data_IF_037010187758
#
_entry.id   IF_037010187758
#
_cell.length_a   1.000
_cell.length_b   1.000
_cell.length_c   1.000
_cell.angle_alpha   90.00
_cell.angle_beta   90.00
_cell.angle_gamma   90.00
#
_symmetry.space_group_name_H-M   'P 1'
#
loop_
_entity.id
_entity.type
_entity.pdbx_description
1 polymer ?
#
# COMPACT_ATOMS: atom_id res chain seq x y z
N UNK A 1 -14.44 -2.84 42.59
CA UNK A 1 -13.43 -3.31 41.62
C UNK A 1 -13.32 -4.64 40.61
N UNK A 2 -13.61 -5.99 41.03
CA UNK A 2 -14.18 -6.83 40.35
C UNK A 2 -15.17 -6.97 39.37
N UNK A 3 -16.34 -5.69 39.56
CA UNK A 3 -17.48 -5.64 38.04
C UNK A 3 -17.40 -5.41 37.27
N UNK A 4 -15.85 -4.75 37.15
CA UNK A 4 -15.69 -3.68 35.98
C UNK A 4 -14.85 -4.42 35.08
N UNK A 5 -14.79 -5.65 35.29
CA UNK A 5 -13.54 -6.70 34.56
C UNK A 5 -13.96 -7.51 33.33
N UNK A 6 -15.34 -8.13 33.55
CA UNK A 6 -16.31 -8.19 32.80
C UNK A 6 -16.81 -7.57 31.74
N UNK A 7 -17.80 -6.42 31.93
CA UNK A 7 -17.65 -5.26 30.58
C UNK A 7 -16.90 -4.68 29.89
N UNK A 8 -15.35 -4.55 30.55
CA UNK A 8 -14.32 -4.22 29.67
C UNK A 8 -13.54 -5.69 29.34
N UNK A 9 -13.69 -6.51 29.79
CA UNK A 9 -13.12 -7.94 28.42
C UNK A 9 -14.23 -7.88 27.54
N UNK A 10 -15.76 -7.69 27.41
CA UNK A 10 -16.23 -8.15 26.54
C UNK A 10 -16.96 -6.68 25.75
N UNK A 11 -16.61 -5.24 26.06
CA UNK A 11 -16.25 -4.58 25.03
C UNK A 11 -15.28 -4.61 24.36
N UNK A 12 -13.78 -4.91 24.60
CA UNK A 12 -12.44 -5.51 23.94
C UNK A 12 -13.09 -6.17 23.11
N UNK A 13 -13.53 -7.26 23.29
CA UNK A 13 -13.65 -8.06 22.50
C UNK A 13 -14.71 -7.82 21.36
N UNK A 14 -16.10 -7.83 21.81
CA UNK A 14 -17.11 -6.79 20.68
C UNK A 14 -15.92 -5.70 19.60
N UNK A 15 -15.77 -4.84 20.70
CA UNK A 15 -14.56 -3.93 18.85
C UNK A 15 -13.58 -4.28 18.62
N UNK A 16 -12.44 -4.99 18.82
CA UNK A 16 -12.03 -6.38 18.35
C UNK A 16 -13.10 -6.87 16.83
N UNK A 17 -13.12 -7.29 17.84
CA UNK A 17 -14.93 -8.16 16.29
C UNK A 17 -15.19 -7.27 15.13
N UNK A 18 -15.43 -6.30 15.69
CA UNK A 18 -16.47 -5.28 14.70
C UNK A 18 -15.53 -4.32 13.91
N UNK A 19 -13.95 -3.62 14.95
CA UNK A 19 -13.08 -3.41 14.00
C UNK A 19 -12.28 -3.96 13.00
N UNK A 20 -12.14 -5.36 13.39
CA UNK A 20 -11.03 -6.10 12.71
C UNK A 20 -11.14 -7.33 12.05
N UNK A 21 -12.71 -7.88 12.23
CA UNK A 21 -13.43 -8.58 11.34
C UNK A 21 -14.51 -8.10 10.79
N UNK A 22 -15.56 -7.69 11.24
CA UNK A 22 -16.91 -6.95 10.22
C UNK A 22 -16.51 -6.23 9.66
N UNK A 23 -15.77 -5.12 10.07
CA UNK A 23 -15.64 -4.28 9.19
C UNK A 23 -14.58 -4.15 7.81
N UNK A 24 -13.74 -4.47 7.98
CA UNK A 24 -12.95 -5.20 6.77
C UNK A 24 -13.33 -6.09 5.91
N UNK A 25 -14.20 -7.27 6.30
CA UNK A 25 -14.60 -7.78 5.63
C UNK A 25 -16.02 -7.11 4.50
N UNK A 26 -16.83 -6.44 5.47
CA UNK A 26 -17.99 -5.46 4.65
C UNK A 26 -16.96 -4.52 3.30
N UNK A 27 -16.14 -3.62 3.93
CA UNK A 27 -15.86 -2.87 3.02
C UNK A 27 -15.00 -3.64 2.08
N UNK A 28 -14.44 -5.01 1.84
CA UNK A 28 -13.62 -5.64 0.91
C UNK A 28 -14.83 -6.36 0.21
N UNK A 29 -16.00 -6.71 0.86
CA UNK A 29 -17.13 -7.39 -0.16
C UNK A 29 -17.74 -6.00 -1.10
N UNK A 30 -17.92 -4.96 -0.26
CA UNK A 30 -18.67 -3.46 -1.37
C UNK A 30 -17.75 -3.13 -2.33
N UNK A 31 -15.92 -3.28 -1.98
CA UNK A 31 -15.63 -2.89 -2.53
C UNK A 31 -15.18 -3.74 -3.96
N UNK A 32 -14.99 -5.03 -3.73
CA UNK A 32 -15.13 -6.29 -4.62
C UNK A 32 -16.52 -5.95 -5.94
N UNK A 33 -17.68 -6.18 -5.07
CA UNK A 33 -18.70 -5.58 -5.71
C UNK A 33 -18.90 -5.02 -6.37
N UNK A 34 -18.42 -3.48 -6.20
CA UNK A 34 -19.07 -2.18 -6.89
C UNK A 34 -17.31 -2.06 -8.10
N UNK A 35 -16.17 -1.56 -6.88
CA UNK A 35 -14.88 -1.82 -7.79
C UNK A 35 -14.04 -2.73 -8.14
N UNK A 36 -14.36 -4.22 -8.59
CA UNK A 36 -13.64 -5.26 -8.58
C UNK A 36 -12.11 -4.86 -9.36
N UNK A 37 -12.05 -4.22 -10.43
CA UNK A 37 -10.69 -4.02 -10.99
C UNK A 37 -9.97 -3.32 -10.10
N UNK A 38 -10.07 -2.16 -9.36
CA UNK A 38 -9.68 -1.30 -8.19
C UNK A 38 -9.07 -2.07 -7.16
N UNK A 39 -10.20 -2.52 -6.23
CA UNK A 39 -9.75 -3.68 -5.57
C UNK A 39 -8.71 -4.89 -5.27
N UNK A 40 -8.45 -5.20 -6.90
CA UNK A 40 -7.71 -6.34 -6.96
C UNK A 40 -6.29 -5.72 -7.34
N UNK A 41 -6.14 -3.86 -7.52
CA UNK A 41 -4.61 -3.51 -7.34
C UNK A 41 -4.97 -2.89 -8.73
N UNK A 42 -5.70 -3.02 -9.60
CA UNK A 42 -5.83 -1.96 -11.56
C UNK A 42 -4.75 -2.68 -11.91
N UNK A 43 -3.90 -3.91 -11.80
CA UNK A 43 -3.72 -4.52 -12.93
C UNK A 43 -4.31 -4.22 -14.50
N UNK A 44 -2.28 -4.01 -15.14
CA UNK A 44 -2.87 -4.00 -16.27
C UNK A 44 -2.38 -5.31 -17.26
N UNK A 45 -2.86 -6.16 -17.80
CA UNK A 45 -2.71 -7.44 -17.97
C UNK A 45 -1.98 -6.82 -19.87
N UNK A 46 -0.81 -7.59 -20.20
CA UNK A 46 -0.49 -7.66 -21.18
C UNK A 46 0.06 -8.90 -21.76
N UNK A 47 -0.45 -9.81 -22.72
CA UNK A 47 -0.42 -11.11 -22.92
C UNK A 47 -0.22 -12.11 -22.39
N UNK A 48 -1.49 -12.25 -21.71
CA UNK A 48 -1.45 -12.75 -20.23
C UNK A 48 -0.84 -12.68 -19.26
N UNK A 49 -0.05 -11.96 -19.16
CA UNK A 49 0.91 -11.63 -17.71
C UNK A 49 0.54 -10.44 -16.74
N UNK A 50 0.87 -10.27 -15.87
CA UNK A 50 0.51 -9.09 -15.35
C UNK A 50 1.71 -8.38 -15.24
N UNK A 51 1.61 -6.88 -16.07
CA UNK A 51 2.69 -6.12 -16.64
C UNK A 51 3.06 -5.12 -15.64
N UNK A 52 1.72 -4.48 -14.71
CA UNK A 52 2.38 -3.91 -13.68
C UNK A 52 0.94 -3.44 -12.92
N UNK A 53 0.76 -2.17 -12.18
CA UNK A 53 -0.55 -1.42 -11.67
C UNK A 53 -0.37 -0.38 -12.67
N UNK A 54 -1.81 0.41 -13.00
CA UNK A 54 -1.77 1.34 -13.63
C UNK A 54 -1.39 2.58 -12.39
N UNK A 55 -0.96 2.15 -10.95
CA UNK A 55 -1.28 3.13 -10.29
C UNK A 55 0.43 3.05 -9.53
N UNK A 56 1.41 2.33 -9.86
CA UNK A 56 2.40 1.69 -9.90
C UNK A 56 3.39 1.92 -10.72
N UNK A 57 4.83 3.04 -10.90
CA UNK A 57 5.43 3.16 -11.29
C UNK A 57 6.83 1.98 -11.41
N UNK A 58 7.36 1.78 -12.37
CA UNK A 58 8.56 1.16 -13.14
C UNK A 58 9.95 1.58 -13.06
N UNK A 59 10.54 0.92 -12.83
CA UNK A 59 12.65 1.67 -13.10
C UNK A 59 12.68 2.25 -14.29
N UNK A 60 12.03 2.65 -15.43
CA UNK A 60 12.08 3.19 -16.70
C UNK A 60 13.57 3.76 -17.45
N UNK A 61 14.94 2.98 -17.57
CA UNK A 61 15.89 3.55 -17.45
C UNK A 61 16.61 3.40 -19.16
N UNK A 62 15.52 2.51 -19.98
CA UNK A 62 16.10 2.58 -21.52
C UNK A 62 15.78 4.54 -22.44
N UNK A 63 16.41 4.63 -23.18
CA UNK A 63 16.08 6.35 -23.51
C UNK A 63 14.84 5.73 -24.83
N UNK A 64 14.93 4.81 -25.14
CA UNK A 64 13.23 4.70 -25.97
C UNK A 64 11.54 4.83 -25.11
N UNK A 65 12.13 4.92 -23.84
CA UNK A 65 10.94 5.09 -22.44
C UNK A 65 10.80 6.57 -22.09
N UNK A 66 9.97 6.75 -21.38
CA UNK A 66 9.34 8.30 -20.75
C UNK A 66 10.38 7.95 -19.35
N UNK A 67 11.34 8.40 -18.94
CA UNK A 67 11.50 8.58 -17.36
C UNK A 67 11.45 8.99 -16.56
N UNK A 68 10.25 7.99 -15.36
CA UNK A 68 9.91 8.84 -14.11
C UNK A 68 10.82 9.51 -13.11
N UNK A 69 10.02 10.29 -12.05
CA UNK A 69 10.83 10.44 -10.81
C UNK A 69 11.83 9.40 -10.34
N UNK A 70 12.98 9.92 -10.08
CA UNK A 70 13.91 9.39 -9.55
C UNK A 70 13.21 8.78 -7.99
N UNK A 71 13.68 7.43 -7.51
CA UNK A 71 12.99 6.82 -6.62
C UNK A 71 13.92 6.26 -5.94
N UNK A 72 14.03 7.05 -4.22
CA UNK A 72 15.07 6.33 -3.21
C UNK A 72 14.71 5.34 -2.93
N UNK A 73 13.82 4.32 -2.99
CA UNK A 73 13.52 3.03 -2.32
C UNK A 73 15.14 1.96 -2.33
N UNK A 74 15.31 1.19 -1.49
CA UNK A 74 15.75 0.27 -1.25
C UNK A 74 15.48 -1.01 -1.51
N UNK A 75 15.95 -2.41 -2.05
CA UNK A 75 17.13 -1.68 -2.36
C UNK A 75 18.01 -1.48 -3.79
N UNK A 76 16.82 -1.06 -4.56
CA UNK A 76 16.69 -1.04 -6.12
C UNK A 76 15.07 -0.17 -6.29
N UNK A 77 15.02 1.08 -7.19
CA UNK A 77 14.56 2.20 -7.25
C UNK A 77 13.19 1.55 -7.97
N UNK A 78 12.03 2.54 -7.23
CA UNK A 78 10.49 1.80 -7.62
C UNK A 78 10.45 0.37 -6.98
N UNK A 79 11.11 -0.05 -5.91
CA UNK A 79 10.74 -1.30 -4.78
C UNK A 79 9.19 -1.66 -4.66
N UNK A 80 8.42 -2.14 -5.07
CA UNK A 80 6.90 -2.01 -4.11
C UNK A 80 6.97 -2.69 -3.02
N UNK A 81 7.77 -3.42 -2.51
CA UNK A 81 8.46 -3.85 -0.78
C UNK A 81 8.66 -2.53 -0.14
N UNK A 82 8.98 -1.65 -0.73
CA UNK A 82 10.02 -0.20 0.10
C UNK A 82 9.09 0.72 -0.06
N UNK A 83 8.13 1.55 0.38
CA UNK A 83 7.44 2.55 0.01
C UNK A 83 7.85 3.91 0.57
N UNK A 84 9.45 3.81 0.61
CA UNK A 84 10.09 4.80 1.08
C UNK A 84 10.59 5.99 0.63
N UNK A 85 10.99 7.38 1.09
CA UNK A 85 11.16 8.34 0.04
C UNK A 85 12.65 8.61 0.51
N UNK A 86 13.78 9.74 -0.04
CA UNK A 86 14.39 10.10 0.25
C UNK A 86 14.46 10.97 1.15
N UNK A 87 15.22 10.69 2.66
CA UNK A 87 14.89 11.70 3.90
C UNK A 87 16.17 12.48 4.11
N UNK A 88 17.05 13.24 3.05
CA UNK A 88 17.87 13.86 3.04
C UNK A 88 17.76 15.37 3.03
N UNK A 89 17.57 15.90 3.96
CA UNK A 89 17.95 17.59 4.75
C UNK A 89 18.57 18.34 3.29
N UNK A 90 18.03 19.72 3.08
CA UNK A 90 18.23 20.32 1.98
C UNK A 90 20.24 21.05 2.34
N UNK A 91 20.56 21.00 3.51
CA UNK A 91 21.57 21.29 3.95
C UNK A 91 23.04 19.60 4.05
N UNK A 92 22.43 18.95 3.58
CA UNK A 92 23.26 17.80 3.33
C UNK A 92 23.65 17.34 1.83
N UNK A 93 25.29 17.53 2.79
CA UNK A 93 26.27 17.41 1.69
C UNK A 93 25.63 15.65 0.34
N UNK A 94 25.34 14.61 1.12
CA UNK A 94 24.68 13.38 0.26
C UNK A 94 23.37 13.73 -0.64
N UNK A 95 23.13 15.15 -0.44
CA UNK A 95 21.97 15.34 -1.47
C UNK A 95 22.53 15.98 -3.00
N UNK A 96 23.26 16.20 -2.97
CA UNK A 96 24.37 16.84 -4.36
C UNK A 96 25.58 16.02 -4.68
N UNK A 97 25.78 15.17 -3.86
CA UNK A 97 26.68 14.17 -4.27
C UNK A 97 25.77 13.25 -5.70
#
# INVERSE_FOLDING_TARGET
>A
MMNIIRPAIVSLFVFTVLTGIIYPLGVTGLAQLFFPAQANGSIIMKDGKAAGSALIGQPFNDPKYFWGRLSATAPFPYNSASSSGSNLAQGSPALLD
#
